data_IF_250041617928
#
_entry.id   IF_250041617928
#
_cell.length_a   1.000
_cell.length_b   1.000
_cell.length_c   1.000
_cell.angle_alpha   90.00
_cell.angle_beta   90.00
_cell.angle_gamma   90.00
#
_symmetry.space_group_name_H-M   'P 1'
#
loop_
_entity.id
_entity.type
_entity.pdbx_description
1 polymer ?
#
# COMPACT_ATOMS: atom_id res chain seq x y z
N UNK A 1 37.52 30.28 21.62
CA UNK A 1 37.17 28.92 22.35
C UNK A 1 36.40 27.70 21.55
N UNK A 2 37.69 26.57 21.54
CA UNK A 2 37.42 25.56 20.75
C UNK A 2 36.38 24.52 22.04
N UNK A 3 35.50 24.06 21.50
CA UNK A 3 34.70 23.07 22.65
C UNK A 3 35.14 21.79 22.06
N UNK A 4 35.64 21.21 23.21
CA UNK A 4 36.64 19.87 23.59
C UNK A 4 35.39 19.06 23.17
N UNK A 5 35.00 18.35 21.95
CA UNK A 5 34.10 17.25 22.38
C UNK A 5 34.89 16.17 23.00
N UNK A 6 34.60 15.37 24.27
CA UNK A 6 34.49 14.06 24.40
C UNK A 6 35.26 13.11 23.84
N UNK A 7 36.34 12.58 23.66
CA UNK A 7 36.67 11.59 23.41
C UNK A 7 36.27 10.37 24.51
N UNK A 8 34.76 9.76 24.68
CA UNK A 8 34.19 8.93 25.38
C UNK A 8 34.13 7.55 24.99
N UNK A 9 34.88 7.04 25.00
CA UNK A 9 35.32 5.19 24.31
C UNK A 9 33.94 4.92 23.72
N UNK A 10 34.47 5.49 21.89
CA UNK A 10 33.70 4.31 21.03
C UNK A 10 32.98 3.00 21.34
N UNK A 11 34.20 2.04 22.15
CA UNK A 11 33.96 0.70 22.52
C UNK A 11 32.33 1.02 23.60
N UNK A 12 32.14 1.60 23.97
CA UNK A 12 30.61 1.52 24.87
C UNK A 12 29.43 2.08 24.02
N UNK A 13 29.70 2.32 22.71
CA UNK A 13 28.73 2.47 22.10
C UNK A 13 28.01 1.32 21.41
N UNK A 14 29.01 0.26 20.98
CA UNK A 14 28.57 -0.76 20.15
C UNK A 14 27.50 -1.86 21.17
N UNK A 15 27.69 -1.75 22.37
CA UNK A 15 26.71 -2.26 23.84
C UNK A 15 25.58 -1.52 23.36
N UNK A 16 25.16 -0.61 23.26
CA UNK A 16 23.58 0.44 22.87
C UNK A 16 22.50 0.06 21.70
N UNK A 17 23.19 -1.49 21.14
CA UNK A 17 22.05 -1.68 20.65
C UNK A 17 21.43 -3.07 20.64
N UNK A 18 20.86 -3.15 22.01
CA UNK A 18 20.02 -4.16 22.48
C UNK A 18 19.31 -5.22 21.37
N UNK A 19 19.20 -4.34 20.40
CA UNK A 19 18.28 -5.16 19.15
C UNK A 19 19.36 -5.14 17.68
N UNK A 20 20.42 -5.90 17.94
CA UNK A 20 21.58 -6.04 16.87
C UNK A 20 20.75 -6.59 15.39
N UNK A 21 20.15 -7.85 15.97
CA UNK A 21 19.92 -9.10 14.87
C UNK A 21 17.86 -7.91 14.57
N UNK A 22 17.54 -7.67 15.57
CA UNK A 22 16.10 -7.18 14.88
C UNK A 22 16.46 -5.79 14.22
N UNK A 23 17.48 -5.02 14.80
CA UNK A 23 17.85 -3.64 13.91
C UNK A 23 18.08 -4.37 12.29
N UNK A 24 19.10 -4.92 12.36
CA UNK A 24 19.79 -5.88 10.68
C UNK A 24 18.14 -6.35 9.72
N UNK A 25 17.33 -7.21 11.00
CA UNK A 25 15.58 -7.07 9.87
C UNK A 25 15.36 -6.17 9.37
N UNK A 26 14.96 -5.27 10.26
CA UNK A 26 14.29 -4.11 10.09
C UNK A 26 14.34 -3.13 9.04
N UNK A 27 16.03 -3.36 9.11
CA UNK A 27 16.83 -2.34 7.67
C UNK A 27 16.75 -3.18 6.62
N UNK A 28 16.71 -4.45 6.69
CA UNK A 28 16.38 -5.38 5.19
C UNK A 28 15.32 -4.50 4.93
N UNK A 29 14.10 -4.19 5.73
CA UNK A 29 12.68 -4.12 4.75
C UNK A 29 12.59 -2.13 3.79
N UNK A 30 13.60 -1.75 4.61
CA UNK A 30 13.50 -0.23 4.20
C UNK A 30 12.72 -0.35 2.80
N UNK A 31 13.35 -0.63 1.50
CA UNK A 31 13.00 -0.93 0.13
C UNK A 31 11.50 -1.16 0.07
N UNK A 32 10.97 -2.07 1.03
CA UNK A 32 9.41 -2.95 0.78
C UNK A 32 8.41 -2.00 1.26
N UNK A 33 8.94 -0.56 2.25
CA UNK A 33 7.78 0.27 2.29
C UNK A 33 8.09 1.38 1.87
N UNK A 34 6.52 1.58 1.56
CA UNK A 34 5.75 2.58 0.77
C UNK A 34 6.75 3.67 0.41
N UNK A 35 6.96 4.76 0.00
CA UNK A 35 7.69 6.10 -0.39
C UNK A 35 6.99 6.98 0.73
N UNK A 36 5.93 7.10 0.74
CA UNK A 36 5.00 8.23 1.74
C UNK A 36 5.13 7.69 3.11
N UNK A 37 5.19 6.41 3.20
CA UNK A 37 5.62 5.60 4.67
C UNK A 37 7.21 5.67 5.11
N UNK A 38 7.98 5.99 4.35
CA UNK A 38 9.56 6.31 4.90
C UNK A 38 9.60 6.99 5.99
N UNK A 39 9.45 8.26 6.01
CA UNK A 39 9.30 9.15 6.71
C UNK A 39 9.02 8.30 8.64
N UNK A 40 7.90 8.21 8.53
CA UNK A 40 6.64 7.53 9.71
C UNK A 40 8.02 5.60 9.95
N UNK A 41 8.41 5.61 9.40
CA UNK A 41 9.03 3.96 9.62
C UNK A 41 10.23 4.44 10.09
N UNK A 42 11.23 5.29 9.57
CA UNK A 42 12.28 6.15 10.43
C UNK A 42 12.05 6.47 11.44
N UNK A 43 11.14 7.23 11.64
CA UNK A 43 10.97 7.74 13.19
C UNK A 43 10.09 6.03 14.39
N UNK A 44 9.34 5.44 13.23
CA UNK A 44 9.30 3.89 14.43
C UNK A 44 10.79 3.61 14.62
N UNK A 45 11.76 3.54 13.38
CA UNK A 45 13.04 2.68 14.11
C UNK A 45 13.66 3.43 15.07
N UNK A 46 13.90 5.29 14.56
CA UNK A 46 14.39 5.90 16.05
C UNK A 46 13.94 5.71 17.51
N UNK A 47 12.54 5.78 17.21
CA UNK A 47 11.91 5.60 18.66
C UNK A 47 12.03 4.11 19.63
N UNK A 48 12.54 3.23 18.38
CA UNK A 48 12.79 1.99 19.08
C UNK A 48 14.17 1.67 19.68
N UNK A 49 14.86 2.39 18.90
CA UNK A 49 16.50 2.80 19.28
C UNK A 49 16.65 3.43 20.50
N UNK A 50 16.04 4.22 20.65
CA UNK A 50 15.72 5.37 21.58
C UNK A 50 15.24 4.42 23.23
N UNK A 51 14.28 3.83 22.74
CA UNK A 51 13.93 3.18 24.18
C UNK A 51 14.39 1.95 24.14
N UNK A 52 15.49 1.32 23.57
CA UNK A 52 16.03 0.07 23.84
C UNK A 52 16.95 0.15 25.13
N UNK A 53 16.96 -1.05 26.01
CA UNK A 53 17.54 -1.06 27.24
C UNK A 53 18.03 -2.33 27.04
N UNK A 54 19.19 -2.90 28.26
CA UNK A 54 19.45 -4.35 28.25
C UNK A 54 18.49 -5.16 29.06
N UNK A 55 17.21 -4.55 29.39
CA UNK A 55 15.85 -5.65 29.61
C UNK A 55 15.19 -5.73 28.10
N UNK A 56 15.15 -5.24 27.31
CA UNK A 56 14.56 -5.72 25.96
C UNK A 56 15.24 -6.11 24.70
N UNK A 57 16.51 -6.13 24.95
CA UNK A 57 17.31 -6.86 23.99
C UNK A 57 17.40 -8.28 23.31
N UNK A 58 16.25 -9.38 24.51
CA UNK A 58 15.76 -10.29 23.87
C UNK A 58 14.60 -10.18 22.85
N UNK A 59 13.75 -8.79 22.89
CA UNK A 59 12.49 -8.71 22.11
C UNK A 59 12.80 -8.40 20.42
N UNK A 60 12.31 -9.45 19.88
CA UNK A 60 11.94 -9.79 18.77
C UNK A 60 11.62 -8.74 18.11
N UNK A 61 11.55 -7.69 17.11
CA UNK A 61 10.87 -6.99 15.99
C UNK A 61 10.98 -7.81 14.71
N UNK A 62 9.39 -8.19 14.04
CA UNK A 62 9.33 -8.44 12.30
C UNK A 62 9.08 -7.36 12.17
N UNK A 63 10.04 -7.48 10.68
CA UNK A 63 8.70 -7.31 9.43
C UNK A 63 9.08 -5.62 9.06
N UNK A 64 7.39 -4.99 9.27
CA UNK A 64 7.87 -3.86 8.23
C UNK A 64 7.72 -4.00 6.33
N UNK A 65 5.91 -4.37 6.39
CA UNK A 65 5.96 -4.38 4.74
C UNK A 65 4.33 -3.69 4.73
N UNK A 66 3.72 -3.58 3.58
CA UNK A 66 2.91 -3.30 3.28
C UNK A 66 1.73 -4.56 3.27
N UNK A 67 0.08 -4.47 3.70
CA UNK A 67 -0.54 -5.36 3.86
C UNK A 67 -2.20 -4.81 3.61
N UNK A 68 -2.88 -4.61 2.60
CA UNK A 68 -3.94 -4.16 2.51
C UNK A 68 -3.99 -2.82 2.74
N UNK A 69 -2.97 -1.77 2.70
CA UNK A 69 -3.15 -0.61 2.85
C UNK A 69 -2.54 -0.24 4.01
N UNK A 70 -2.06 -1.24 5.20
CA UNK A 70 -1.70 -1.19 6.69
C UNK A 70 0.07 -1.24 6.67
N UNK A 71 0.43 -0.06 7.58
CA UNK A 71 1.64 -0.64 8.24
C UNK A 71 1.81 -2.15 9.11
N UNK A 72 2.07 -3.12 8.75
CA UNK A 72 2.48 -4.47 9.48
C UNK A 72 3.80 -4.16 10.09
N UNK A 73 4.05 -4.15 11.34
CA UNK A 73 5.15 -4.46 12.14
C UNK A 73 4.57 -5.70 13.05
N UNK A 74 5.21 -6.30 13.47
CA UNK A 74 5.15 -7.66 14.54
C UNK A 74 6.20 -7.61 15.81
N UNK A 75 6.01 -8.09 16.66
CA UNK A 75 6.78 -8.37 17.83
C UNK A 75 5.74 -9.42 18.99
N UNK A 76 6.87 -10.32 19.14
CA UNK A 76 6.37 -11.23 20.12
C UNK A 76 6.25 -10.91 21.59
N UNK A 77 6.55 -9.54 21.72
CA UNK A 77 6.38 -9.13 23.10
C UNK A 77 5.20 -8.61 23.84
N UNK A 78 4.81 -8.83 25.23
CA UNK A 78 4.32 -8.14 25.61
C UNK A 78 4.53 -7.17 26.28
N UNK A 79 5.62 -5.94 26.29
CA UNK A 79 6.02 -4.94 26.98
C UNK A 79 5.21 -3.69 26.05
N UNK A 80 4.41 -3.32 27.20
CA UNK A 80 3.71 -2.41 26.64
C UNK A 80 3.97 -1.16 26.16
N UNK A 81 5.35 -0.43 26.35
CA UNK A 81 6.09 0.46 25.75
C UNK A 81 6.70 0.13 24.22
N UNK A 82 6.87 -1.10 24.24
CA UNK A 82 7.32 -1.65 22.42
C UNK A 82 5.83 -1.33 21.83
N UNK A 83 4.80 -1.80 22.26
CA UNK A 83 3.69 -2.51 21.89
C UNK A 83 3.01 -0.90 21.33
N UNK A 84 3.02 -0.33 22.11
CA UNK A 84 2.60 1.63 22.39
C UNK A 84 3.41 1.97 20.64
N UNK A 85 4.79 1.88 20.93
CA UNK A 85 5.41 2.41 19.22
C UNK A 85 4.82 1.66 18.73
N UNK A 86 4.94 0.53 18.48
CA UNK A 86 4.12 -0.09 16.92
C UNK A 86 2.96 0.14 16.61
N UNK A 87 1.85 0.32 17.59
CA UNK A 87 0.73 0.87 17.07
C UNK A 87 0.52 1.70 16.91
N UNK A 88 1.25 3.22 17.53
CA UNK A 88 1.31 4.59 17.18
C UNK A 88 1.66 4.63 15.82
N UNK A 89 2.50 4.00 15.20
CA UNK A 89 3.43 3.57 14.10
C UNK A 89 2.23 3.13 12.80
N UNK A 90 1.10 2.43 13.08
CA UNK A 90 0.56 1.78 12.44
C UNK A 90 -0.44 2.21 12.35
N UNK A 91 -1.48 2.69 13.67
CA UNK A 91 -2.36 4.03 13.07
C UNK A 91 -2.06 5.32 12.48
N UNK A 92 -0.85 6.01 12.49
CA UNK A 92 -0.23 6.84 11.45
C UNK A 92 -0.25 6.56 10.33
N UNK A 93 -0.15 5.36 9.99
CA UNK A 93 0.14 4.83 8.48
C UNK A 93 -1.24 4.79 7.78
N UNK A 94 -2.54 4.29 8.68
CA UNK A 94 -3.74 4.51 8.20
C UNK A 94 -4.16 5.55 7.94
N UNK A 95 -3.66 7.00 7.96
CA UNK A 95 -3.93 7.93 7.65
C UNK A 95 -2.70 8.60 7.06
N UNK A 96 -2.11 8.24 6.43
CA UNK A 96 -1.17 8.74 5.87
C UNK A 96 -0.65 8.01 4.47
N UNK A 97 -0.79 8.84 3.41
CA UNK A 97 -0.71 7.95 1.97
C UNK A 97 0.31 7.73 1.83
N UNK A 98 0.17 5.95 1.15
CA UNK A 98 1.09 5.31 1.24
C UNK A 98 2.04 5.77 -0.40
N UNK A 99 1.83 6.74 -1.07
CA UNK A 99 2.73 7.57 -2.09
C UNK A 99 3.27 8.63 -1.69
N UNK A 100 2.74 9.96 -1.26
CA UNK A 100 3.23 11.11 -0.84
C UNK A 100 3.24 11.42 0.49
N UNK A 101 2.76 10.41 1.40
CA UNK A 101 3.11 10.96 2.81
C UNK A 101 2.29 11.80 3.06
N UNK A 102 0.96 12.56 2.52
CA UNK A 102 0.20 13.90 2.66
C UNK A 102 -0.92 12.67 3.43
N UNK A 103 -1.57 13.15 4.27
CA UNK A 103 -2.65 12.60 4.71
C UNK A 103 -3.84 11.90 4.14
N UNK A 104 -4.11 11.00 4.03
CA UNK A 104 -4.53 9.59 3.14
C UNK A 104 -6.10 9.34 4.06
N UNK A 105 -7.04 8.39 2.95
CA UNK A 105 -7.70 7.79 3.69
C UNK A 105 -7.59 6.64 2.98
N UNK A 106 -8.28 4.88 4.13
CA UNK A 106 -8.28 3.86 2.81
C UNK A 106 -9.36 4.05 1.88
N UNK A 107 -9.21 3.57 0.69
CA UNK A 107 -10.13 3.40 0.04
C UNK A 107 -9.55 1.93 -1.09
N UNK A 108 -10.59 1.66 -1.58
CA UNK A 108 -10.85 0.20 -2.06
C UNK A 108 -10.07 0.66 -3.54
N UNK A 109 -9.01 -0.04 -3.93
CA UNK A 109 -8.46 0.34 -5.67
C UNK A 109 -9.74 -0.72 -6.32
N UNK A 110 -9.91 -1.93 -5.87
CA UNK A 110 -9.81 -3.52 -6.94
C UNK A 110 -10.91 -4.08 -5.35
N UNK A 111 -11.53 -5.25 -6.03
CA UNK A 111 -12.38 -6.44 -5.11
C UNK A 111 -11.15 -6.93 -3.67
N UNK A 112 -9.68 -6.80 -4.61
CA UNK A 112 -9.22 -7.26 -3.82
C UNK A 112 -7.94 -6.60 -3.26
N UNK A 113 -7.79 -5.37 -3.35
CA UNK A 113 -6.63 -4.16 -2.33
C UNK A 113 -7.23 -3.22 -2.09
N UNK A 114 -6.92 -2.97 -1.12
CA UNK A 114 -6.82 -1.53 -0.02
C UNK A 114 -5.75 -0.59 -0.46
N UNK A 115 -5.74 0.24 -0.14
CA UNK A 115 -4.50 1.37 -0.37
C UNK A 115 -4.79 2.61 0.83
N UNK A 116 -4.07 3.42 1.51
CA UNK A 116 -4.06 4.85 1.81
C UNK A 116 -3.93 5.71 1.11
N UNK A 117 -4.53 5.91 0.67
CA UNK A 117 -4.01 7.27 -0.48
C UNK A 117 -4.80 8.49 0.02
N UNK A 118 -4.26 9.92 -0.44
CA UNK A 118 -4.88 10.92 -0.68
C UNK A 118 -5.35 11.50 -1.55
N UNK A 119 -6.46 12.48 -2.19
CA UNK A 119 -7.00 12.81 -3.23
C UNK A 119 -6.16 12.57 -4.37
N UNK A 120 -5.25 13.66 -4.33
CA UNK A 120 -4.30 13.73 -5.63
C UNK A 120 -4.07 12.29 -6.36
N UNK A 121 -3.51 11.39 -5.58
CA UNK A 121 -2.41 10.30 -5.52
C UNK A 121 -3.45 8.94 -6.19
N UNK A 122 -4.53 9.21 -5.50
CA UNK A 122 -5.97 8.14 -5.42
C UNK A 122 -7.03 8.40 -7.05
N UNK A 123 -6.94 9.90 -7.70
CA UNK A 123 -7.77 9.92 -8.23
C UNK A 123 -7.27 9.58 -9.44
N UNK A 124 -6.43 9.56 -9.91
CA UNK A 124 -5.49 8.96 -11.63
C UNK A 124 -5.85 7.79 -11.60
N UNK A 125 -5.62 6.91 -10.28
CA UNK A 125 -5.36 5.66 -10.19
C UNK A 125 -7.34 4.97 -10.37
N UNK A 126 -7.76 5.33 -9.50
CA UNK A 126 -9.54 5.41 -9.59
C UNK A 126 -9.97 5.46 -10.97
N UNK A 127 -9.74 6.41 -11.82
CA UNK A 127 -10.13 6.44 -13.09
C UNK A 127 -9.48 5.72 -14.32
N UNK A 128 -8.59 5.31 -14.20
CA UNK A 128 -7.69 4.29 -14.63
C UNK A 128 -8.56 3.32 -14.40
N UNK A 129 -8.51 2.76 -13.30
CA UNK A 129 -9.50 1.28 -13.23
C UNK A 129 -10.91 1.46 -13.52
N UNK A 130 -11.46 2.33 -13.30
CA UNK A 130 -13.17 2.46 -13.85
C UNK A 130 -13.15 2.45 -15.59
N UNK A 131 -12.25 3.62 -15.99
CA UNK A 131 -11.85 3.02 -17.67
C UNK A 131 -11.77 1.48 -18.25
N UNK A 132 -10.82 1.13 -17.35
CA UNK A 132 -10.51 -0.33 -17.93
C UNK A 132 -11.31 -1.01 -17.47
N UNK A 133 -12.16 -0.83 -16.55
CA UNK A 133 -13.83 -1.72 -16.33
C UNK A 133 -14.64 -1.59 -17.34
N UNK A 134 -15.04 -0.34 -17.93
CA UNK A 134 -15.68 0.06 -18.62
C UNK A 134 -15.09 -0.54 -20.54
N UNK A 135 -14.13 -0.65 -20.67
CA UNK A 135 -13.18 -1.01 -21.76
C UNK A 135 -13.35 -2.80 -21.74
N UNK A 136 -13.48 -3.25 -20.43
CA UNK A 136 -13.47 -5.21 -20.29
C UNK A 136 -15.16 -4.83 -20.81
N UNK A 137 -16.16 -4.31 -19.96
CA UNK A 137 -17.91 -4.40 -20.21
C UNK A 137 -17.93 -3.96 -22.05
N UNK A 138 -17.42 -3.39 -22.16
CA UNK A 138 -17.05 -3.40 -24.20
C UNK A 138 -16.89 -4.27 -25.04
N UNK A 139 -15.86 -5.13 -24.54
CA UNK A 139 -15.32 -6.29 -24.84
C UNK A 139 -15.86 -7.73 -24.82
N UNK A 140 -16.47 -7.61 -23.14
CA UNK A 140 -17.59 -9.26 -22.86
C UNK A 140 -18.75 -9.30 -23.70
N UNK A 141 -19.05 -8.19 -24.23
CA UNK A 141 -20.32 -8.22 -24.94
C UNK A 141 -21.86 -8.10 -24.35
N UNK A 142 -21.89 -7.17 -23.33
CA UNK A 142 -23.29 -7.41 -22.46
C UNK A 142 -24.03 -6.59 -24.17
N UNK A 143 -25.07 -7.25 -24.63
CA UNK A 143 -25.83 -7.12 -26.16
C UNK A 143 -26.18 -5.41 -25.63
N UNK A 144 -26.72 -5.13 -24.75
CA UNK A 144 -27.66 -4.40 -23.97
C UNK A 144 -26.37 -2.57 -23.98
N UNK A 145 -25.10 -2.83 -23.14
CA UNK A 145 -24.23 -1.65 -22.95
C UNK A 145 -23.66 -1.17 -24.68
N UNK A 146 -23.04 -2.44 -25.37
CA UNK A 146 -22.69 -2.08 -26.34
C UNK A 146 -23.66 -1.14 -26.98
N UNK A 147 -24.53 -1.26 -27.46
CA UNK A 147 -25.66 -0.37 -28.04
C UNK A 147 -25.66 1.00 -28.08
N UNK A 148 -25.69 1.58 -26.59
CA UNK A 148 -25.50 3.21 -26.01
C UNK A 148 -23.92 3.19 -26.22
N UNK A 149 -22.99 2.56 -26.18
CA UNK A 149 -21.50 3.21 -26.12
C UNK A 149 -21.39 3.29 -27.43
N UNK A 150 -21.60 3.00 -28.63
CA UNK A 150 -21.51 2.73 -29.35
C UNK A 150 -21.88 4.08 -30.76
N UNK A 151 -23.00 4.39 -30.14
CA UNK A 151 -23.57 5.71 -30.50
C UNK A 151 -23.24 7.24 -29.65
N UNK A 152 -22.36 7.03 -28.77
CA UNK A 152 -21.88 7.94 -28.35
C UNK A 152 -20.42 8.30 -28.26
N UNK A 153 -20.24 9.73 -28.96
CA UNK A 153 -18.75 10.59 -29.01
C UNK A 153 -17.92 10.05 -27.43
N UNK A 154 -18.56 9.91 -26.43
CA UNK A 154 -17.23 9.65 -24.90
C UNK A 154 -16.54 8.35 -25.37
N UNK A 155 -17.05 7.53 -26.08
CA UNK A 155 -16.32 6.17 -25.97
C UNK A 155 -14.63 6.50 -26.63
N UNK A 156 -14.64 7.42 -27.50
CA UNK A 156 -12.99 7.47 -28.34
C UNK A 156 -12.32 8.38 -26.49
N UNK A 157 -12.97 9.54 -25.87
CA UNK A 157 -13.00 9.82 -25.22
C UNK A 157 -12.50 9.31 -23.85
N UNK A 158 -13.08 7.73 -23.39
CA UNK A 158 -12.49 7.11 -22.56
C UNK A 158 -11.35 6.75 -22.87
N UNK A 159 -11.67 5.82 -24.08
CA UNK A 159 -10.46 5.17 -24.58
C UNK A 159 -9.25 5.90 -24.82
N UNK A 160 -9.35 7.23 -25.12
CA UNK A 160 -7.95 7.95 -24.91
C UNK A 160 -7.85 8.67 -23.44
N UNK A 161 -8.51 8.73 -23.04
CA UNK A 161 -8.33 8.86 -21.54
C UNK A 161 -7.49 7.34 -20.90
N UNK A 162 -8.02 6.38 -21.43
CA UNK A 162 -7.40 5.34 -20.68
C UNK A 162 -6.15 5.22 -20.79
N UNK A 163 -5.45 5.21 -22.21
CA UNK A 163 -4.58 5.75 -22.67
C UNK A 163 -3.59 6.84 -21.53
N UNK A 164 -4.42 7.67 -21.77
CA UNK A 164 -3.27 8.95 -21.23
C UNK A 164 -2.86 8.51 -19.42
N UNK A 165 -4.04 7.86 -18.85
CA UNK A 165 -3.99 7.87 -17.39
C UNK A 165 -3.11 6.42 -17.39
N UNK A 166 -3.03 5.82 -17.95
CA UNK A 166 -1.85 4.40 -18.26
C UNK A 166 -0.44 4.90 -17.99
N UNK A 167 -0.69 5.77 -19.79
CA UNK A 167 1.03 6.56 -19.56
C UNK A 167 0.97 7.19 -17.89
N UNK A 168 0.55 7.84 -17.85
CA UNK A 168 0.49 9.34 -16.91
C UNK A 168 0.88 8.64 -15.51
N UNK A 169 0.37 7.10 -14.87
CA UNK A 169 0.75 6.35 -14.34
C UNK A 169 2.21 5.01 -14.22
N UNK A 170 3.12 5.39 -15.57
CA UNK A 170 3.42 4.41 -15.17
C UNK A 170 3.30 2.97 -15.64
N UNK A 171 1.88 2.85 -15.78
CA UNK A 171 1.05 1.40 -15.18
C UNK A 171 1.81 0.77 -16.99
N UNK A 172 2.47 0.06 -17.49
CA UNK A 172 2.89 -0.87 -18.82
C UNK A 172 1.63 -1.61 -19.75
N UNK A 173 1.17 -1.45 -20.72
CA UNK A 173 -0.19 -1.71 -21.30
C UNK A 173 -0.37 -2.61 -20.66
N UNK A 174 0.25 -3.97 -20.30
CA UNK A 174 -0.22 -5.02 -20.12
C UNK A 174 -0.56 -5.42 -18.52
N UNK A 175 -0.38 -4.31 -17.77
CA UNK A 175 -0.95 -4.20 -15.99
C UNK A 175 -2.31 -4.66 -16.16
N UNK A 176 -3.09 -3.89 -16.97
CA UNK A 176 -4.18 -3.83 -17.12
C UNK A 176 -5.14 -4.81 -17.72
N UNK A 177 -4.18 -6.21 -18.41
CA UNK A 177 -4.49 -7.26 -18.82
C UNK A 177 -3.94 -8.89 -17.96
N UNK A 178 -2.71 -8.10 -17.65
CA UNK A 178 -2.48 -9.33 -16.96
C UNK A 178 -2.29 -9.53 -15.39
N UNK A 179 -3.18 -8.41 -15.32
CA UNK A 179 -3.17 -8.96 -13.23
C UNK A 179 -4.63 -9.11 -12.95
N UNK A 180 -5.87 -9.74 -13.87
CA UNK A 180 -6.75 -10.69 -13.54
C UNK A 180 -6.45 -12.10 -14.46
N UNK A 181 -4.70 -12.73 -13.51
CA UNK A 181 -5.11 -13.83 -14.16
C UNK A 181 -6.11 -14.67 -14.47
N UNK A 182 -5.94 -15.75 -14.94
CA UNK A 182 -7.08 -16.75 -15.63
C UNK A 182 -8.32 -16.88 -14.32
N UNK A 183 -7.68 -17.35 -13.46
CA UNK A 183 -8.83 -17.93 -12.40
C UNK A 183 -9.49 -16.56 -11.74
N UNK A 184 -8.73 -15.55 -11.74
CA UNK A 184 -9.40 -14.54 -11.14
C UNK A 184 -10.58 -14.12 -12.28
N UNK A 185 -10.39 -13.94 -13.32
CA UNK A 185 -11.19 -13.70 -15.17
C UNK A 185 -12.38 -14.67 -15.17
N UNK A 186 -11.91 -15.95 -14.50
CA UNK A 186 -13.32 -16.83 -14.65
C UNK A 186 -13.87 -16.62 -13.64
N UNK A 187 -13.73 -16.46 -12.18
CA UNK A 187 -14.32 -16.27 -10.81
C UNK A 187 -15.06 -14.65 -10.87
N UNK A 188 -14.66 -13.96 -11.45
CA UNK A 188 -15.24 -12.64 -11.35
C UNK A 188 -16.75 -12.96 -12.85
N UNK A 189 -15.76 -13.67 -13.91
CA UNK A 189 -17.46 -13.76 -14.88
C UNK A 189 -18.40 -14.77 -14.46
N UNK A 190 -18.16 -16.10 -13.51
CA UNK A 190 -18.82 -16.95 -12.88
C UNK A 190 -20.12 -15.93 -11.94
N UNK A 191 -19.11 -14.95 -11.54
CA UNK A 191 -19.73 -13.83 -10.12
C UNK A 191 -20.96 -12.95 -11.35
N UNK A 192 -20.82 -12.52 -12.05
CA UNK A 192 -21.64 -11.65 -12.94
C UNK A 192 -22.74 -12.54 -13.31
N UNK A 193 -22.60 -13.76 -13.79
CA UNK A 193 -23.04 -14.42 -14.02
C UNK A 193 -24.71 -14.64 -13.31
N UNK A 194 -23.90 -14.92 -11.74
CA UNK A 194 -24.73 -15.20 -10.73
C UNK A 194 -25.60 -13.75 -10.18
N UNK A 195 -24.99 -12.63 -10.08
CA UNK A 195 -25.76 -11.37 -10.14
C UNK A 195 -26.86 -11.63 -11.16
N UNK A 196 -26.43 -11.87 -12.62
CA UNK A 196 -28.08 -11.65 -13.47
C UNK A 196 -28.67 -12.34 -13.60
N UNK A 197 -28.56 -13.75 -12.92
CA UNK A 197 -29.69 -14.14 -12.75
C UNK A 197 -30.37 -14.13 -11.86
N UNK A 198 -29.75 -13.80 -10.68
CA UNK A 198 -30.68 -13.31 -9.46
C UNK A 198 -31.87 -12.26 -10.01
N UNK A 199 -31.05 -11.24 -10.56
CA UNK A 199 -31.84 -10.04 -10.92
C UNK A 199 -33.11 -9.88 -12.07
N UNK A 200 -32.78 -11.43 -12.36
CA UNK A 200 -34.10 -12.01 -13.36
C UNK A 200 -35.13 -12.74 -12.37
N UNK A 201 -34.97 -13.25 -11.69
CA UNK A 201 -36.03 -14.23 -10.78
C UNK A 201 -36.69 -13.09 -9.98
N UNK A 202 -36.26 -11.92 -10.15
CA UNK A 202 -37.25 -10.49 -8.73
C UNK A 202 -37.83 -9.80 -10.10
#
# INVERSE_FOLDING_TARGET
MTIDCPTRNAQTCQDRFAYTDSWSRLNRHVELIPMGWQRLYSDLRFTLAVISTKKRCTIEIAGAWEEDGLLQVQSDTTDRVVQGVLRKARVRAMHTCMECGKPGKQRELDEWRQATLCGSCAGPRLLALEIARLIALERCGSVDLRKELQSSPSARLVRAAAESAALACNLPATFVLEKLGRKGQLRWLERLKERAQQESLE
#
